data_IF_560198362376
#
_entry.id   IF_560198362376
#
_cell.length_a   1.000
_cell.length_b   1.000
_cell.length_c   1.000
_cell.angle_alpha   90.00
_cell.angle_beta   90.00
_cell.angle_gamma   90.00
#
_symmetry.space_group_name_H-M   'P 1'
#
loop_
_entity.id
_entity.type
_entity.pdbx_description
1 polymer ?
#
# COMPACT_ATOMS: atom_id res chain seq x y z
N UNK A 1 28.55 -8.81 3.40
CA UNK A 1 28.47 -7.98 4.89
C UNK A 1 28.13 -6.56 3.79
N UNK A 2 29.31 -6.16 3.42
CA UNK A 2 29.48 -4.67 2.76
C UNK A 2 28.63 -4.01 2.26
N UNK A 3 27.48 -4.84 1.51
CA UNK A 3 25.91 -4.12 1.20
C UNK A 3 25.37 -4.31 1.84
N UNK A 4 25.09 -5.12 2.96
CA UNK A 4 23.63 -4.78 3.90
C UNK A 4 24.26 -3.60 4.88
N UNK A 5 25.78 -3.28 5.05
CA UNK A 5 25.78 -2.17 5.95
C UNK A 5 25.58 -1.05 5.13
N UNK A 6 25.86 -0.84 3.67
CA UNK A 6 25.59 0.37 2.93
C UNK A 6 24.09 0.57 2.57
N UNK A 7 23.84 -0.72 2.63
CA UNK A 7 21.44 -0.26 2.82
C UNK A 7 21.59 -0.24 3.84
N UNK A 8 21.87 -0.49 5.21
CA UNK A 8 21.48 0.02 5.97
C UNK A 8 21.88 1.48 6.61
N UNK A 9 22.80 1.99 6.30
CA UNK A 9 23.35 3.08 6.25
C UNK A 9 22.35 3.98 5.25
N UNK A 10 22.02 3.69 4.43
CA UNK A 10 20.93 4.84 3.64
C UNK A 10 19.68 4.31 4.68
N UNK A 11 19.29 3.44 4.95
CA UNK A 11 18.04 3.52 5.84
C UNK A 11 18.20 4.29 7.17
N UNK A 12 19.15 3.92 8.01
CA UNK A 12 19.16 4.31 9.41
C UNK A 12 20.18 5.32 9.38
N UNK A 13 21.08 5.36 8.58
CA UNK A 13 22.22 6.80 8.39
C UNK A 13 21.54 8.03 8.46
N UNK A 14 21.94 8.58 9.36
CA UNK A 14 21.62 10.15 10.02
C UNK A 14 21.73 10.59 8.71
N UNK A 15 21.18 11.69 8.02
CA UNK A 15 20.64 11.76 6.74
C UNK A 15 21.79 12.66 6.38
N UNK A 16 23.36 11.96 6.05
CA UNK A 16 24.58 12.83 5.57
C UNK A 16 24.42 13.67 4.27
N UNK A 17 24.53 14.42 4.02
CA UNK A 17 24.09 15.14 3.08
C UNK A 17 24.55 15.08 0.93
N UNK A 18 24.59 13.78 1.30
CA UNK A 18 24.37 12.78 0.07
C UNK A 18 24.31 11.37 -0.23
N UNK A 19 23.06 10.90 -0.61
CA UNK A 19 23.19 9.40 -0.30
C UNK A 19 23.08 8.75 -2.24
N UNK A 20 22.97 9.96 -2.51
CA UNK A 20 23.81 9.84 -4.78
C UNK A 20 24.73 8.64 -4.38
N UNK A 21 25.83 9.09 -4.03
CA UNK A 21 27.35 7.86 -3.88
C UNK A 21 27.14 7.16 -3.87
N UNK A 22 26.10 6.21 -2.45
CA UNK A 22 25.85 5.63 -2.16
C UNK A 22 24.96 4.70 -2.95
N UNK A 23 23.48 4.84 -3.45
CA UNK A 23 22.93 4.56 -4.01
C UNK A 23 23.81 4.43 -5.92
N UNK A 24 24.29 4.87 -6.37
CA UNK A 24 25.64 4.66 -7.31
C UNK A 24 26.31 3.62 -7.12
N UNK A 25 27.09 3.76 -5.93
CA UNK A 25 27.41 2.22 -5.47
C UNK A 25 26.51 0.89 -5.54
N UNK A 26 25.45 1.36 -4.72
CA UNK A 26 25.24 0.10 -4.78
C UNK A 26 24.25 -0.39 -6.47
N UNK A 27 24.24 0.32 -7.32
CA UNK A 27 23.65 -0.10 -8.66
C UNK A 27 24.86 -0.74 -9.22
N UNK A 28 26.22 -0.60 -9.04
CA UNK A 28 26.91 -1.04 -9.68
C UNK A 28 27.38 -2.62 -9.47
N UNK A 29 26.59 -3.36 -7.92
CA UNK A 29 26.44 -4.30 -7.51
C UNK A 29 25.85 -4.89 -8.50
N UNK A 30 25.00 -4.58 -8.96
CA UNK A 30 23.57 -5.29 -9.98
C UNK A 30 24.35 -5.09 -11.38
N UNK A 31 24.89 -4.45 -12.07
CA UNK A 31 25.73 -4.43 -13.54
C UNK A 31 25.78 -5.44 -14.01
N UNK A 32 26.53 -6.43 -13.32
CA UNK A 32 26.85 -7.90 -13.86
C UNK A 32 25.56 -8.82 -13.98
N UNK A 33 24.57 -8.73 -13.45
CA UNK A 33 23.06 -9.38 -13.69
C UNK A 33 23.10 -9.40 -14.84
N UNK A 34 22.90 -10.85 -15.52
CA UNK A 34 22.81 -10.76 -16.60
C UNK A 34 20.80 -11.54 -16.96
N UNK A 35 20.84 -12.00 -15.64
CA UNK A 35 19.28 -12.75 -15.96
C UNK A 35 18.75 -12.43 -14.64
N UNK A 36 18.28 -11.55 -14.46
CA UNK A 36 17.17 -11.18 -13.28
C UNK A 36 15.94 -11.62 -12.94
N UNK A 37 15.73 -12.02 -11.91
CA UNK A 37 14.21 -12.74 -11.72
C UNK A 37 13.64 -11.57 -11.49
N UNK A 38 13.69 -10.66 -11.35
CA UNK A 38 13.02 -9.07 -11.31
C UNK A 38 13.74 -7.74 -11.67
N UNK A 39 13.29 -6.80 -12.47
CA UNK A 39 14.22 -5.45 -12.97
C UNK A 39 13.34 -4.28 -11.68
N UNK A 40 13.80 -3.96 -10.57
CA UNK A 40 13.38 -2.99 -9.19
C UNK A 40 14.11 -2.02 -10.05
N UNK A 41 13.40 -1.24 -10.10
CA UNK A 41 13.06 0.40 -10.64
C UNK A 41 13.23 1.66 -9.57
N UNK A 42 14.16 2.18 -9.59
CA UNK A 42 14.45 3.46 -8.73
C UNK A 42 13.07 4.42 -8.36
N UNK A 43 13.29 5.17 -7.01
CA UNK A 43 11.79 6.00 -6.62
C UNK A 43 12.03 7.17 -7.83
N UNK A 44 12.87 7.84 -8.69
CA UNK A 44 13.41 8.48 -9.46
C UNK A 44 14.16 10.08 -8.71
N UNK A 45 15.88 9.91 -8.64
CA UNK A 45 16.66 10.83 -7.83
C UNK A 45 16.49 11.82 -8.16
N UNK A 46 16.30 12.42 -9.25
CA UNK A 46 16.00 14.09 -9.89
C UNK A 46 15.23 14.61 -9.52
N UNK A 47 14.32 14.35 -8.77
CA UNK A 47 12.88 15.09 -7.55
C UNK A 47 14.12 15.55 -6.43
N UNK A 48 15.01 15.29 -6.12
CA UNK A 48 15.49 14.99 -4.33
C UNK A 48 16.44 16.73 -4.17
N UNK A 49 16.66 17.26 -5.55
CA UNK A 49 16.96 18.85 -5.13
C UNK A 49 16.36 19.50 -4.73
N UNK A 50 15.09 19.36 -4.41
CA UNK A 50 14.05 20.33 -4.11
C UNK A 50 13.43 19.65 -3.04
N UNK A 51 13.42 18.54 -2.09
CA UNK A 51 13.23 18.48 -1.02
C UNK A 51 13.83 17.64 0.17
N UNK A 52 13.26 18.08 1.52
CA UNK A 52 13.67 18.20 2.32
C UNK A 52 14.00 16.49 3.06
N UNK A 53 15.53 16.87 3.47
CA UNK A 53 16.02 15.73 4.44
C UNK A 53 15.47 14.94 4.85
N UNK A 54 15.94 13.62 4.36
CA UNK A 54 15.67 12.13 5.05
C UNK A 54 14.31 11.03 4.63
N UNK A 55 13.62 11.51 3.71
CA UNK A 55 12.51 10.43 3.13
C UNK A 55 13.25 9.54 1.86
N UNK A 56 14.11 10.12 1.00
CA UNK A 56 14.33 9.63 0.44
C UNK A 56 15.32 8.02 0.17
N UNK A 57 16.44 8.08 0.95
CA UNK A 57 16.66 6.82 1.37
C UNK A 57 16.06 5.59 1.33
N UNK A 58 15.17 5.96 2.36
CA UNK A 58 14.78 4.56 3.00
C UNK A 58 13.98 3.95 1.54
N UNK A 59 13.17 4.74 1.05
CA UNK A 59 12.25 4.49 0.01
C UNK A 59 13.05 2.98 -1.26
N UNK A 60 14.17 3.66 -1.56
CA UNK A 60 14.98 3.03 -2.71
C UNK A 60 15.83 2.02 -1.37
N UNK A 61 16.11 1.98 -0.45
CA UNK A 61 16.73 1.03 0.48
C UNK A 61 15.95 -0.30 0.34
N UNK A 62 14.09 -0.50 0.34
CA UNK A 62 13.51 -1.43 -0.08
C UNK A 62 13.45 -2.11 -1.36
N UNK A 63 13.20 -1.29 -2.07
CA UNK A 63 13.38 -1.30 -3.59
C UNK A 63 14.86 -2.42 -3.72
N UNK A 64 15.81 -1.76 -3.56
CA UNK A 64 17.12 -2.37 -3.09
C UNK A 64 17.49 -3.89 -2.51
N UNK A 65 17.14 -3.51 -1.46
CA UNK A 65 16.68 -4.59 -0.30
C UNK A 65 15.60 -5.99 -1.23
N UNK A 66 14.64 -5.59 -2.45
CA UNK A 66 13.92 -6.64 -2.76
C UNK A 66 14.49 -6.92 -3.47
N UNK A 67 15.52 -5.96 -4.51
CA UNK A 67 16.11 -6.91 -5.56
C UNK A 67 17.36 -7.37 -5.69
N UNK A 68 18.07 -7.33 -4.03
CA UNK A 68 19.16 -8.40 -3.45
C UNK A 68 18.60 -9.36 -2.93
N UNK A 69 17.75 -9.94 -2.11
CA UNK A 69 16.73 -10.43 -1.72
C UNK A 69 16.59 -11.94 -2.96
N UNK A 70 15.40 -10.90 -3.93
CA UNK A 70 15.06 -11.89 -4.52
C UNK A 70 15.98 -12.14 -6.33
N UNK A 71 17.22 -11.86 -6.06
CA UNK A 71 18.36 -12.18 -7.19
C UNK A 71 18.32 -11.21 -8.71
N UNK A 72 17.28 -10.02 -8.23
CA UNK A 72 16.88 -9.12 -9.37
C UNK A 72 17.94 -8.40 -9.66
N UNK A 73 17.47 -7.16 -10.08
CA UNK A 73 18.39 -5.83 -10.79
C UNK A 73 17.98 -4.81 -10.26
N UNK A 74 18.76 -3.83 -9.52
CA UNK A 74 18.16 -2.71 -9.37
C UNK A 74 18.47 -1.43 -10.34
N UNK A 75 17.37 -0.44 -11.30
CA UNK A 75 18.07 0.42 -12.21
C UNK A 75 17.80 1.42 -11.83
N UNK A 76 18.02 2.45 -12.69
CA UNK A 76 17.59 3.90 -13.05
C UNK A 76 16.53 3.76 -13.48
N UNK A 77 15.30 4.86 -13.35
CA UNK A 77 13.93 4.62 -14.42
C UNK A 77 14.07 5.22 -15.73
N UNK A 78 15.24 5.83 -16.12
CA UNK A 78 16.07 6.52 -17.20
C UNK A 78 16.06 5.31 -18.11
N UNK A 79 16.64 4.26 -17.62
CA UNK A 79 17.24 2.74 -18.26
C UNK A 79 16.17 2.01 -18.30
N UNK A 80 15.28 1.89 -18.35
CA UNK A 80 13.82 0.66 -17.72
C UNK A 80 13.89 0.71 -19.61
N UNK A 81 13.84 1.53 -20.74
CA UNK A 81 13.97 1.60 -21.87
C UNK A 81 14.58 0.00 -22.05
N UNK A 82 15.68 -0.17 -21.74
CA UNK A 82 16.59 -1.49 -22.21
C UNK A 82 16.06 -2.54 -21.84
N UNK A 83 14.95 -2.69 -20.86
CA UNK A 83 14.81 -3.74 -20.55
C UNK A 83 13.42 -4.66 -20.44
N UNK A 84 12.61 -3.46 -21.61
CA UNK A 84 11.29 -4.30 -22.21
C UNK A 84 11.18 -5.72 -22.75
N UNK A 85 12.54 -5.86 -23.33
CA UNK A 85 12.11 -7.23 -23.84
C UNK A 85 12.36 -8.43 -23.12
N UNK A 86 13.03 -8.33 -21.51
CA UNK A 86 13.41 -9.21 -20.61
C UNK A 86 12.15 -9.65 -20.00
N UNK A 87 12.15 -11.31 -19.83
CA UNK A 87 11.03 -11.88 -19.36
C UNK A 87 11.14 -11.78 -17.92
N UNK A 88 11.82 -11.38 -17.02
CA UNK A 88 11.80 -10.88 -15.60
C UNK A 88 10.40 -9.17 -15.82
N UNK A 89 9.27 -9.64 -14.36
CA UNK A 89 8.51 -8.31 -14.04
C UNK A 89 9.51 -7.17 -13.87
N UNK A 90 8.58 -6.14 -13.71
CA UNK A 90 9.08 -4.89 -13.39
C UNK A 90 8.97 -4.95 -12.18
N UNK A 91 9.56 -4.21 -10.83
CA UNK A 91 9.12 -3.94 -10.05
C UNK A 91 9.19 -2.22 -9.67
N UNK A 92 7.68 -1.44 -9.18
CA UNK A 92 7.85 -0.12 -8.94
C UNK A 92 7.07 0.12 -8.02
N UNK A 93 7.78 1.20 -7.33
CA UNK A 93 7.00 1.86 -5.92
C UNK A 93 6.51 3.22 -6.11
N UNK A 94 5.11 2.95 -5.92
CA UNK A 94 4.16 4.22 -5.24
C UNK A 94 3.90 4.64 -6.64
N UNK A 95 2.74 5.71 -6.89
CA UNK A 95 2.59 6.14 -7.73
C UNK A 95 2.91 6.99 -8.74
N UNK A 96 4.01 7.61 -7.96
CA UNK A 96 4.92 8.27 -8.76
C UNK A 96 5.54 7.83 -10.48
N UNK A 97 5.45 6.48 -10.48
CA UNK A 97 5.70 6.81 -11.81
C UNK A 97 4.00 5.34 -12.79
N UNK A 98 3.18 5.75 -12.48
CA UNK A 98 1.88 5.35 -13.14
C UNK A 98 2.35 5.42 -14.37
N UNK A 99 2.38 6.45 -15.62
CA UNK A 99 2.67 5.93 -16.33
C UNK A 99 3.64 4.87 -16.82
N UNK A 100 4.59 4.26 -16.14
CA UNK A 100 5.24 3.05 -16.68
C UNK A 100 4.35 1.72 -15.78
N UNK A 101 3.84 2.38 -15.18
CA UNK A 101 2.74 0.98 -14.19
C UNK A 101 1.58 0.79 -15.81
N UNK A 102 0.73 1.76 -16.50
CA UNK A 102 0.31 2.08 -17.73
C UNK A 102 1.03 1.23 -18.61
N UNK A 103 1.97 1.59 -18.66
CA UNK A 103 2.75 1.22 -20.32
C UNK A 103 3.01 -0.46 -19.88
N UNK A 104 3.84 -0.84 -18.27
CA UNK A 104 3.51 -2.26 -18.67
C UNK A 104 1.82 -3.00 -18.88
N UNK A 105 1.03 -2.51 -18.21
CA UNK A 105 -0.34 -3.37 -18.38
C UNK A 105 -0.45 -3.29 -20.25
N UNK A 106 -0.42 -2.02 -20.73
CA UNK A 106 -0.21 -1.73 -22.10
C UNK A 106 0.04 -2.45 -23.23
N UNK A 107 1.57 -3.03 -22.30
CA UNK A 107 2.47 -4.19 -22.90
C UNK A 107 2.32 -5.38 -22.75
N UNK A 108 1.60 -5.80 -22.01
CA UNK A 108 0.94 -7.01 -20.89
C UNK A 108 2.43 -7.49 -20.25
N UNK A 109 3.18 -6.53 -19.76
CA UNK A 109 4.45 -6.50 -19.05
C UNK A 109 3.96 -7.14 -17.68
N UNK A 110 4.22 -8.39 -17.07
CA UNK A 110 4.04 -8.50 -15.91
C UNK A 110 4.82 -7.60 -14.57
N UNK A 111 4.27 -6.75 -13.88
CA UNK A 111 4.89 -5.48 -12.95
C UNK A 111 4.07 -6.56 -11.16
N UNK A 112 5.36 -5.68 -10.45
CA UNK A 112 5.17 -5.89 -8.96
C UNK A 112 4.88 -4.86 -8.37
N UNK A 113 3.95 -4.33 -7.89
CA UNK A 113 3.31 -2.88 -7.12
C UNK A 113 3.65 -2.83 -5.58
N UNK A 114 4.84 -2.39 -5.14
CA UNK A 114 4.77 -1.39 -4.27
C UNK A 114 4.65 -0.51 -3.37
N UNK A 115 3.88 -0.79 -2.20
CA UNK A 115 3.97 0.55 -1.33
C UNK A 115 3.41 0.20 0.20
N UNK A 116 3.31 1.32 0.61
CA UNK A 116 2.73 1.05 2.20
C UNK A 116 2.18 0.31 2.59
N UNK A 117 2.13 -0.98 3.52
CA UNK A 117 1.44 -2.57 4.12
C UNK A 117 0.16 -1.84 4.07
N UNK A 118 -1.19 -2.65 4.38
CA UNK A 118 -2.14 -2.81 4.62
C UNK A 118 -2.12 -2.24 6.44
N UNK A 119 -1.65 -2.68 6.95
CA UNK A 119 -1.55 -2.84 8.44
C UNK A 119 -0.14 -2.59 9.30
N UNK A 120 -0.06 -2.67 10.60
CA UNK A 120 0.82 -2.62 11.14
C UNK A 120 2.28 -1.29 11.31
N UNK A 121 1.72 -0.20 10.56
CA UNK A 121 2.64 1.31 9.63
C UNK A 121 1.93 2.10 10.71
N UNK A 122 0.42 2.31 11.47
CA UNK A 122 0.30 3.43 11.81
C UNK A 122 0.51 3.24 13.76
N UNK A 123 1.01 4.43 14.34
CA UNK A 123 0.84 4.55 15.78
C UNK A 123 0.53 3.07 16.71
N UNK A 124 1.14 2.84 17.39
CA UNK A 124 0.50 1.29 17.92
C UNK A 124 1.28 1.08 19.39
N UNK A 125 0.79 0.39 20.32
CA UNK A 125 1.43 0.27 21.58
C UNK A 125 2.35 -0.72 20.90
N UNK A 126 2.38 -1.22 19.70
CA UNK A 126 3.50 -2.43 19.27
C UNK A 126 4.27 -1.10 17.79
N UNK A 127 3.95 -0.21 18.00
CA UNK A 127 4.92 0.40 16.79
C UNK A 127 4.18 2.24 17.15
N UNK A 128 5.03 2.86 18.42
CA UNK A 128 4.08 4.01 19.18
C UNK A 128 5.05 5.45 18.21
N UNK A 129 5.61 5.07 17.25
CA UNK A 129 6.44 5.77 16.34
C UNK A 129 5.80 5.82 14.83
N UNK A 130 4.77 4.80 14.36
CA UNK A 130 4.15 4.83 13.56
C UNK A 130 5.17 4.66 12.21
N UNK A 131 6.24 4.16 12.60
CA UNK A 131 7.46 3.80 11.41
C UNK A 131 6.65 2.69 10.56
N UNK A 132 7.10 3.28 9.36
CA UNK A 132 6.56 2.21 8.16
C UNK A 132 7.64 1.04 8.08
N UNK A 133 6.86 0.09 8.61
CA UNK A 133 7.43 -1.32 8.81
C UNK A 133 7.28 -2.33 7.82
N UNK A 134 6.27 -2.14 7.26
CA UNK A 134 5.46 -2.95 6.03
C UNK A 134 5.56 -2.60 4.76
N UNK A 135 5.60 -2.68 3.66
CA UNK A 135 5.25 -2.64 2.54
C UNK A 135 4.67 -3.86 2.11
N UNK A 136 3.36 -3.39 1.33
CA UNK A 136 2.76 -4.42 0.19
C UNK A 136 3.50 -4.40 -0.78
N UNK A 137 3.70 -5.77 -1.66
CA UNK A 137 3.80 -6.21 -2.67
C UNK A 137 2.61 -7.01 -3.71
N UNK A 138 2.20 -6.08 -4.60
CA UNK A 138 1.08 -7.04 -5.38
C UNK A 138 1.47 -7.04 -6.94
N UNK A 139 0.67 -8.38 -7.43
CA UNK A 139 1.14 -9.04 -8.71
C UNK A 139 0.32 -7.85 -9.66
N UNK A 140 1.03 -7.21 -10.74
CA UNK A 140 -0.13 -6.57 -11.36
C UNK A 140 -1.33 -5.94 -11.35
N UNK A 141 -1.39 -5.41 -9.63
CA UNK A 141 -2.55 -4.50 -9.59
C UNK A 141 -1.58 -3.44 -8.51
N UNK A 142 -2.52 -2.43 -8.05
CA UNK A 142 -2.43 -1.76 -6.54
C UNK A 142 -2.55 -2.17 -5.35
N UNK A 143 -3.28 -3.00 -5.15
CA UNK A 143 -3.86 -3.50 -4.14
C UNK A 143 -4.11 -5.34 -4.68
N UNK A 144 -4.02 -6.54 -3.42
CA UNK A 144 -4.75 -7.64 -3.02
C UNK A 144 -5.82 -7.42 -3.43
N UNK A 145 -6.31 -7.85 -4.92
CA UNK A 145 -7.83 -7.51 -4.97
C UNK A 145 -8.87 -8.21 -4.54
N UNK A 146 -9.07 -9.46 -4.20
CA UNK A 146 -9.69 -11.00 -4.25
C UNK A 146 -8.86 -11.93 -3.37
N UNK A 147 -9.49 -12.44 -2.72
CA UNK A 147 -9.45 -13.06 -1.61
C UNK A 147 -9.09 -14.79 -2.73
N UNK A 148 -7.75 -15.45 -2.20
CA UNK A 148 -8.18 -17.02 -2.97
C UNK A 148 -8.58 -17.45 -2.27
N UNK A 149 -9.23 -18.93 -2.75
CA UNK A 149 -10.10 -19.84 -2.05
C UNK A 149 -9.11 -20.52 -1.37
N UNK A 150 -9.88 -20.80 0.10
CA UNK A 150 -8.91 -21.39 1.30
C UNK A 150 -8.36 -22.78 0.87
N UNK A 151 -9.30 -23.65 0.68
CA UNK A 151 -9.43 -25.10 0.12
C UNK A 151 -7.81 -25.32 -0.74
N UNK A 152 -7.96 -23.63 -1.78
CA UNK A 152 -7.20 -24.21 -2.85
C UNK A 152 -5.65 -23.86 -2.78
N UNK A 153 -5.35 -22.73 -1.37
CA UNK A 153 -4.32 -22.21 -0.82
C UNK A 153 -4.27 -21.89 0.37
N UNK A 154 -4.87 -22.86 1.80
CA UNK A 154 -4.62 -22.71 2.71
C UNK A 154 -3.06 -21.77 3.40
N UNK A 155 -2.14 -21.92 2.67
CA UNK A 155 -0.92 -21.12 2.85
C UNK A 155 -0.77 -19.74 2.93
N UNK A 156 -2.11 -19.09 2.44
CA UNK A 156 -2.87 -17.86 2.11
C UNK A 156 -3.07 -17.13 3.22
N UNK A 157 -3.55 -17.91 4.21
CA UNK A 157 -4.37 -17.47 5.76
C UNK A 157 -3.54 -17.85 6.69
N UNK A 158 -2.03 -18.16 6.72
CA UNK A 158 -1.20 -18.10 7.73
C UNK A 158 -1.56 -16.78 8.86
N UNK A 159 -1.55 -17.72 10.42
CA UNK A 159 -2.19 -16.77 11.60
C UNK A 159 -0.90 -16.44 12.31
N UNK A 160 0.05 -16.54 12.13
CA UNK A 160 1.17 -15.98 13.04
C UNK A 160 1.75 -14.72 12.41
N UNK A 161 1.88 -14.18 11.27
CA UNK A 161 2.20 -12.93 11.01
C UNK A 161 1.08 -12.02 11.58
N UNK A 162 0.13 -12.47 11.45
CA UNK A 162 -1.32 -11.46 11.40
C UNK A 162 -0.96 -11.27 13.10
N UNK A 163 -1.14 -12.04 13.74
CA UNK A 163 -1.09 -11.92 15.71
C UNK A 163 0.16 -10.94 15.44
N UNK A 164 1.48 -10.58 14.83
CA UNK A 164 2.76 -10.19 15.33
C UNK A 164 2.40 -8.38 14.86
N UNK A 165 1.30 -8.39 13.39
CA UNK A 165 1.17 -7.17 13.36
C UNK A 165 -0.21 -6.60 13.88
N UNK A 166 -1.01 -7.21 13.92
CA UNK A 166 -2.60 -6.74 14.23
C UNK A 166 -2.72 -6.21 15.62
N UNK A 167 -3.74 -5.42 15.65
CA UNK A 167 -3.96 -4.43 16.72
C UNK A 167 -5.88 -5.41 17.07
N UNK A 168 -5.90 -5.61 18.21
CA UNK A 168 -7.51 -6.16 18.43
C UNK A 168 -8.58 -5.25 17.82
N UNK A 169 -9.19 -6.56 16.74
CA UNK A 169 -10.50 -5.35 16.44
C UNK A 169 -11.42 -4.87 17.90
N UNK A 170 -12.28 -3.79 16.72
CA UNK A 170 -13.02 -3.29 18.20
C UNK A 170 -14.75 -3.98 17.60
N UNK A 171 -15.57 -4.03 18.26
CA UNK A 171 -16.77 -4.80 18.14
C UNK A 171 -17.38 -4.05 17.13
N UNK A 172 -18.00 -4.30 16.29
CA UNK A 172 -19.59 -3.59 15.67
C UNK A 172 -20.03 -2.99 16.52
N UNK A 173 -20.19 -1.55 16.22
CA UNK A 173 -21.45 -0.40 16.80
C UNK A 173 -21.86 0.43 16.04
N UNK A 174 -23.04 0.77 16.21
CA UNK A 174 -23.82 1.79 15.29
C UNK A 174 -23.28 2.96 15.57
N UNK A 175 -24.01 3.50 14.34
CA UNK A 175 -23.48 5.44 14.63
C UNK A 175 -24.37 5.93 13.19
N UNK A 176 -24.25 7.53 13.27
CA UNK A 176 -25.26 8.27 12.66
C UNK A 176 -24.98 8.74 11.24
N UNK A 177 -23.76 9.16 10.72
CA UNK A 177 -22.75 10.05 10.27
C UNK A 177 -22.18 8.76 8.70
N UNK A 178 -22.31 9.23 7.75
CA UNK A 178 -21.26 9.01 6.55
C UNK A 178 -20.07 9.21 6.37
N UNK A 179 -19.11 8.62 6.49
CA UNK A 179 -17.61 9.46 6.66
C UNK A 179 -17.20 9.15 4.58
N UNK A 180 -16.73 10.04 4.29
CA UNK A 180 -16.68 9.59 3.34
C UNK A 180 -14.89 10.41 2.98
N UNK A 181 -14.17 9.26 2.96
CA UNK A 181 -12.35 9.43 3.29
C UNK A 181 -11.92 8.87 1.59
N UNK A 182 -11.70 9.76 0.43
CA UNK A 182 -11.64 9.80 -0.65
C UNK A 182 -10.02 9.18 -0.67
N UNK A 183 -9.31 9.00 -1.77
CA UNK A 183 -8.34 8.80 -2.06
C UNK A 183 -7.37 9.98 -2.35
N UNK A 184 -6.21 9.71 -2.55
CA UNK A 184 -5.42 10.67 -3.28
C UNK A 184 -5.23 11.02 -4.27
N UNK A 185 -5.36 12.22 -4.92
CA UNK A 185 -5.17 12.89 -6.54
C UNK A 185 -4.56 12.18 -7.19
N UNK A 186 -3.44 12.11 -6.44
CA UNK A 186 -2.59 10.65 -7.63
C UNK A 186 -2.59 9.15 -8.18
N UNK A 187 -4.13 8.91 -7.03
CA UNK A 187 -4.79 7.48 -7.09
C UNK A 187 -6.50 7.52 -7.71
N UNK A 188 -6.54 9.15 -7.88
CA UNK A 188 -7.92 9.37 -9.06
C UNK A 188 -7.55 8.86 -9.98
N UNK A 189 -6.09 10.43 -10.16
CA UNK A 189 -5.43 10.09 -11.33
C UNK A 189 -4.89 8.71 -12.10
N UNK A 190 -4.52 7.73 -11.35
CA UNK A 190 -4.29 6.65 -11.83
C UNK A 190 -5.53 5.94 -12.52
N UNK A 191 -6.37 5.57 -12.38
CA UNK A 191 -7.66 5.42 -12.79
C UNK A 191 -8.61 6.26 -13.22
N UNK A 192 -7.64 7.31 -14.22
CA UNK A 192 -8.57 8.43 -15.08
C UNK A 192 -9.71 8.97 -14.55
N UNK A 193 -9.97 9.55 -13.13
CA UNK A 193 -10.84 10.13 -12.67
C UNK A 193 -10.41 11.37 -11.75
N UNK A 194 -11.48 12.30 -11.97
CA UNK A 194 -11.06 13.59 -10.93
C UNK A 194 -11.50 13.47 -9.79
N UNK A 195 -10.55 13.85 -8.57
CA UNK A 195 -11.12 14.14 -7.29
C UNK A 195 -12.17 14.57 -7.21
N UNK A 196 -12.31 15.81 -7.31
CA UNK A 196 -13.56 16.77 -7.02
C UNK A 196 -14.91 16.08 -7.58
N UNK A 197 -15.23 15.56 -8.77
CA UNK A 197 -15.67 15.14 -9.42
C UNK A 197 -16.47 14.33 -8.35
N UNK A 198 -15.34 13.01 -8.61
CA UNK A 198 -15.83 11.91 -7.58
C UNK A 198 -16.57 12.24 -5.96
N UNK A 199 -16.19 13.33 -5.53
CA UNK A 199 -16.24 12.96 -4.11
C UNK A 199 -17.84 14.37 -4.35
N UNK A 200 -17.79 15.07 -5.33
CA UNK A 200 -19.40 15.57 -5.51
C UNK A 200 -20.35 15.14 -5.93
N UNK A 201 -19.89 14.13 -7.18
CA UNK A 201 -20.70 12.58 -7.35
C UNK A 201 -21.22 11.99 -6.00
N UNK A 202 -20.34 11.31 -5.29
CA UNK A 202 -20.48 10.50 -4.63
C UNK A 202 -21.41 11.20 -3.55
N UNK A 203 -21.03 12.27 -2.90
CA UNK A 203 -22.02 12.66 -1.92
C UNK A 203 -23.51 13.06 -2.38
N UNK A 204 -23.87 13.56 -3.85
CA UNK A 204 -25.13 13.86 -4.40
C UNK A 204 -26.19 12.15 -4.69
N UNK A 205 -24.95 11.20 -4.97
CA UNK A 205 -25.12 9.57 -4.98
C UNK A 205 -25.94 9.41 -3.48
N UNK A 206 -24.94 9.34 -3.04
CA UNK A 206 -25.86 9.22 -1.27
C UNK A 206 -26.72 9.83 -0.57
N UNK A 207 -26.92 11.49 -0.94
CA UNK A 207 -28.01 12.07 -0.68
C UNK A 207 -29.46 11.71 -1.13
N UNK A 208 -29.38 10.59 -1.81
CA UNK A 208 -30.78 9.94 -2.86
C UNK A 208 -31.08 8.44 -1.89
N UNK A 209 -30.30 7.98 -0.73
CA UNK A 209 -30.14 7.04 -0.64
C UNK A 209 -30.46 7.05 1.17
N UNK A 210 -29.96 8.48 1.58
CA UNK A 210 -29.96 8.03 2.91
C UNK A 210 -30.38 10.09 3.28
N UNK A 211 -30.69 10.39 4.59
CA UNK A 211 -30.55 11.76 5.29
C UNK A 211 -29.35 11.68 6.06
N UNK A 212 -29.11 10.67 6.16
CA UNK A 212 -27.64 10.76 7.65
C UNK A 212 -26.74 11.86 6.99
N UNK A 213 -26.06 12.45 8.03
CA UNK A 213 -25.17 13.52 8.26
C UNK A 213 -23.65 12.74 7.24
N UNK A 214 -23.40 13.70 6.26
CA UNK A 214 -22.24 13.31 5.60
C UNK A 214 -20.84 14.00 6.06
N UNK A 215 -20.11 13.54 6.56
CA UNK A 215 -18.38 14.21 6.50
C UNK A 215 -17.68 13.93 6.01
N UNK A 216 -16.97 15.04 5.01
CA UNK A 216 -15.67 14.03 4.31
C UNK A 216 -14.16 14.62 4.95
N UNK A 217 -13.29 13.45 4.73
CA UNK A 217 -11.78 13.45 5.40
C UNK A 217 -11.26 12.70 4.37
N UNK A 218 -10.92 14.30 3.74
CA UNK A 218 -9.01 14.42 3.36
C UNK A 218 -8.25 14.05 3.85
N UNK A 219 -7.76 13.12 3.05
CA UNK A 219 -6.21 12.56 3.57
C UNK A 219 -5.26 14.46 3.83
N UNK A 220 -4.82 14.24 5.17
CA UNK A 220 -4.22 15.27 5.59
C UNK A 220 -2.79 15.79 4.68
N UNK A 221 -2.59 17.16 4.35
CA UNK A 221 -1.15 17.21 4.02
C UNK A 221 -0.26 17.07 4.79
N UNK A 222 1.21 16.35 4.32
CA UNK A 222 2.44 16.11 5.35
C UNK A 222 2.32 16.84 6.52
N UNK A 223 2.24 18.24 6.26
CA UNK A 223 2.34 19.38 7.35
C UNK A 223 1.33 19.36 8.60
N UNK A 224 -0.24 19.07 7.92
CA UNK A 224 -0.99 19.24 8.96
C UNK A 224 -1.37 17.69 9.82
N UNK A 225 -0.69 16.76 9.30
CA UNK A 225 -0.77 15.53 10.05
C UNK A 225 -0.34 15.82 11.75
N UNK A 226 -0.33 16.43 11.58
CA UNK A 226 0.02 16.64 14.03
C UNK A 226 -1.26 17.02 14.19
N UNK A 227 -1.81 18.02 13.47
CA UNK A 227 -3.02 18.68 14.07
C UNK A 227 -4.13 18.38 13.61
N UNK A 228 -4.54 17.00 13.21
CA UNK A 228 -5.48 16.55 12.50
C UNK A 228 -5.77 15.33 12.98
N UNK A 229 -7.01 15.18 13.47
CA UNK A 229 -7.82 13.84 14.31
C UNK A 229 -6.69 12.39 13.68
N UNK A 230 -6.52 11.77 14.17
CA UNK A 230 -6.50 10.29 13.54
C UNK A 230 -7.81 9.33 13.08
N UNK A 231 -7.74 8.79 12.21
CA UNK A 231 -8.44 7.99 11.78
C UNK A 231 -9.75 7.02 12.81
N UNK A 232 -8.78 6.87 13.57
CA UNK A 232 -9.46 5.90 14.81
C UNK A 232 -10.55 7.29 15.61
N UNK A 233 -9.86 7.73 15.74
CA UNK A 233 -10.46 9.24 16.34
C UNK A 233 -11.62 9.63 14.92
N UNK A 234 -11.54 9.72 14.14
CA UNK A 234 -12.56 10.26 13.02
C UNK A 234 -13.71 9.03 12.89
N UNK A 235 -13.41 7.63 13.31
CA UNK A 235 -14.43 6.57 13.12
C UNK A 235 -15.10 6.33 14.14
N UNK A 236 -14.40 6.89 15.66
CA UNK A 236 -15.42 6.92 17.05
C UNK A 236 -16.50 7.77 17.25
N UNK A 237 -16.30 8.76 15.98
CA UNK A 237 -17.41 9.81 16.04
C UNK A 237 -18.28 9.62 15.42
N UNK A 238 -19.27 8.92 15.91
CA UNK A 238 -20.39 8.57 15.45
C UNK A 238 -20.54 8.04 14.04
N UNK A 239 -19.52 7.14 13.84
CA UNK A 239 -19.65 7.23 12.30
C UNK A 239 -20.88 5.80 11.78
N UNK A 240 -21.37 5.92 11.09
CA UNK A 240 -22.36 4.91 10.25
C UNK A 240 -21.44 3.81 9.52
N UNK A 241 -21.20 4.17 8.87
CA UNK A 241 -20.21 3.75 7.69
C UNK A 241 -19.14 4.40 7.36
N UNK A 242 -18.09 3.94 6.41
CA UNK A 242 -17.03 4.81 5.54
C UNK A 242 -17.26 4.66 3.84
N UNK A 243 -17.08 5.31 3.15
CA UNK A 243 -17.54 5.09 2.01
C UNK A 243 -15.75 5.94 1.50
N UNK A 244 -15.68 5.02 0.60
CA UNK A 244 -14.40 5.56 0.14
C UNK A 244 -14.15 4.55 -1.80
N UNK A 245 -13.13 5.04 -2.65
CA UNK A 245 -13.01 4.51 -3.74
C UNK A 245 -11.90 3.81 -3.38
N UNK A 246 -10.68 3.48 -3.09
CA UNK A 246 -9.77 2.70 -3.17
C UNK A 246 -9.11 2.98 -2.02
N UNK A 247 -9.43 3.64 -0.62
CA UNK A 247 -8.15 3.80 0.25
C UNK A 247 -8.46 2.36 0.64
N UNK A 248 -7.08 2.17 1.42
CA UNK A 248 -7.18 1.37 2.37
C UNK A 248 -7.73 1.55 3.99
N UNK A 249 -8.65 2.28 4.23
CA UNK A 249 -9.13 2.90 5.43
C UNK A 249 -10.32 2.44 5.17
N UNK A 250 -11.03 1.89 4.41
CA UNK A 250 -12.09 1.08 4.06
C UNK A 250 -11.26 -0.48 4.95
N UNK A 251 -10.64 -1.25 5.08
CA UNK A 251 -10.48 -1.81 6.15
C UNK A 251 -10.22 -1.59 7.25
N UNK A 252 -9.36 -0.08 7.75
CA UNK A 252 -9.26 0.29 8.72
C UNK A 252 -10.98 0.29 9.95
N UNK A 253 -11.38 1.26 9.05
CA UNK A 253 -12.67 0.89 9.50
C UNK A 253 -13.44 -0.06 9.94
N UNK A 254 -13.13 -1.48 9.16
CA UNK A 254 -13.77 -2.68 9.73
C UNK A 254 -13.20 -3.05 11.12
N UNK A 255 -11.68 -2.72 11.13
CA UNK A 255 -11.00 -3.35 12.14
C UNK A 255 -11.21 -2.06 13.63
N UNK A 256 -12.03 -1.16 12.95
CA UNK A 256 -12.88 -0.41 14.27
C UNK A 256 -13.92 -0.53 14.71
N UNK A 257 -14.47 -1.47 13.78
CA UNK A 257 -16.07 -1.95 14.25
C UNK A 257 -17.07 -1.04 13.40
N UNK A 258 -16.49 -0.87 12.19
CA UNK A 258 -17.45 0.49 11.46
C UNK A 258 -17.60 -0.59 9.68
N UNK A 259 -18.46 -0.61 9.23
CA UNK A 259 -18.58 -0.88 7.90
C UNK A 259 -17.95 -0.31 6.93
N UNK A 260 -17.77 -1.11 5.96
CA UNK A 260 -17.21 -0.25 4.99
C UNK A 260 -17.96 0.05 3.41
N UNK A 261 -18.18 0.96 2.16
CA UNK A 261 -18.76 0.86 1.13
C UNK A 261 -17.54 0.86 0.60
N UNK A 262 -17.14 0.48 -1.19
CA UNK A 262 -16.16 0.66 -1.72
C UNK A 262 -16.63 0.42 -3.15
N UNK A 263 -16.05 1.66 -3.87
CA UNK A 263 -16.91 2.50 -5.12
C UNK A 263 -15.53 1.98 -5.97
N UNK A 264 -14.95 1.25 -5.65
CA UNK A 264 -13.49 0.89 -6.66
C UNK A 264 -12.67 -0.06 -6.29
N UNK A 265 -12.00 -0.69 -7.31
CA UNK A 265 -10.53 -1.72 -6.72
C UNK A 265 -9.77 -1.21 -5.23
N UNK A 266 -10.62 -2.28 -4.58
CA UNK A 266 -9.97 -2.23 -2.82
C UNK A 266 -9.91 -3.42 -2.81
N UNK A 267 -9.00 -3.67 -1.52
CA UNK A 267 -8.41 -5.19 -0.89
C UNK A 267 -9.39 -5.56 0.09
N UNK A 268 -10.58 -4.74 0.48
CA UNK A 268 -11.77 -4.74 1.28
C UNK A 268 -13.04 -5.43 0.29
N UNK A 269 -12.87 -5.42 -1.03
CA UNK A 269 -14.11 -5.17 -2.02
C UNK A 269 -14.85 -6.31 -1.87
N UNK A 270 -13.94 -8.01 -1.42
CA UNK A 270 -14.92 -9.02 -1.02
C UNK A 270 -15.72 -9.20 0.32
N UNK A 271 -15.21 -8.17 0.92
CA UNK A 271 -16.24 -8.54 2.16
C UNK A 271 -16.85 -7.23 2.79
N UNK A 272 -16.44 -5.96 1.80
CA UNK A 272 -17.12 -4.50 1.77
C UNK A 272 -18.37 -4.51 1.12
N UNK A 273 -19.31 -3.63 1.23
CA UNK A 273 -20.51 -3.09 0.19
C UNK A 273 -20.01 -2.28 -0.84
N UNK A 274 -20.28 -2.94 -1.81
CA UNK A 274 -20.07 -1.69 -3.27
C UNK A 274 -21.15 -0.86 -3.45
N UNK A 275 -22.33 -1.01 -3.16
CA UNK A 275 -23.28 -0.10 -3.99
C UNK A 275 -23.68 1.18 -2.50
N UNK A 276 -23.83 2.36 -2.96
CA UNK A 276 -24.38 3.22 -2.22
C UNK A 276 -25.90 3.29 -1.90
N UNK A 277 -26.25 2.09 -2.60
CA UNK A 277 -27.99 2.11 -2.73
C UNK A 277 -28.30 1.40 -1.57
N UNK A 278 -27.62 0.58 -0.87
CA UNK A 278 -27.67 -0.32 0.54
C UNK A 278 -26.78 0.32 1.94
N UNK A 279 -26.58 1.63 1.39
CA UNK A 279 -25.78 2.67 2.54
C UNK A 279 -26.48 2.20 3.91
N UNK A 280 -28.13 2.25 3.81
CA UNK A 280 -29.23 2.68 5.19
C UNK A 280 -28.52 0.61 5.76
N UNK A 281 -28.50 -0.40 5.20
CA UNK A 281 -28.68 -1.85 5.31
C UNK A 281 -26.96 -2.13 5.38
N UNK A 282 -25.93 -1.40 5.30
CA UNK A 282 -24.65 -1.94 5.10
C UNK A 282 -24.27 -2.22 6.47
N UNK A 283 -23.59 -3.59 6.41
CA UNK A 283 -23.25 -4.11 7.81
C UNK A 283 -21.76 -4.43 7.46
N UNK A 284 -21.27 -4.74 9.33
CA UNK A 284 -20.03 -5.19 9.58
C UNK A 284 -19.74 -6.92 8.89
N UNK A 285 -18.66 -6.81 8.19
CA UNK A 285 -18.71 -8.25 7.39
C UNK A 285 -18.73 -9.39 8.77
N UNK A 286 -18.50 -8.63 10.19
CA UNK A 286 -18.08 -9.72 11.39
C UNK A 286 -16.71 -10.58 11.34
N UNK A 287 -16.60 -9.98 12.91
CA UNK A 287 -14.99 -10.79 13.24
C UNK A 287 -14.17 -11.70 12.39
N UNK A 288 -14.96 -12.98 12.06
CA UNK A 288 -14.35 -14.00 11.33
C UNK A 288 -14.28 -14.01 9.85
N UNK A 289 -14.94 -13.26 9.39
CA UNK A 289 -14.27 -13.06 8.13
C UNK A 289 -13.25 -11.76 7.51
N UNK A 290 -13.63 -10.64 8.61
CA UNK A 290 -12.59 -9.77 8.36
C UNK A 290 -10.71 -10.33 8.76
N UNK A 291 -10.58 -11.33 9.68
CA UNK A 291 -9.90 -11.84 10.49
C UNK A 291 -9.16 -12.99 9.57
N UNK A 292 -9.79 -13.32 7.94
CA UNK A 292 -9.49 -14.43 7.62
C UNK A 292 -8.78 -12.64 5.59
N UNK A 293 -9.91 -11.66 5.79
CA UNK A 293 -8.97 -10.93 4.90
C UNK A 293 -7.82 -10.47 5.77
N UNK A 294 -7.89 -10.38 6.89
CA UNK A 294 -6.20 -9.46 7.84
C UNK A 294 -5.17 -10.64 7.33
N UNK A 295 -5.34 -11.91 8.01
CA UNK A 295 -4.83 -12.87 7.85
C UNK A 295 -3.65 -13.17 6.09
N UNK A 296 -4.63 -12.98 5.47
CA UNK A 296 -4.50 -13.11 3.77
C UNK A 296 -3.37 -12.09 3.59
N UNK A 297 -3.81 -10.42 3.73
CA UNK A 297 -3.63 -9.31 3.50
C UNK A 297 -2.23 -9.08 4.40
N UNK A 298 -1.77 -9.63 5.72
CA UNK A 298 -0.70 -9.67 6.54
C UNK A 298 0.34 -10.01 5.44
N UNK A 299 0.02 -11.98 4.71
CA UNK A 299 1.24 -12.71 3.91
C UNK A 299 1.38 -11.57 2.54
N UNK A 300 0.45 -10.59 2.53
CA UNK A 300 1.10 -9.67 0.91
C UNK A 300 2.26 -8.45 1.61
N UNK A 301 2.37 -8.35 2.66
CA UNK A 301 3.12 -7.48 2.97
C UNK A 301 4.42 -7.83 3.54
N UNK A 302 5.92 -7.30 3.40
CA UNK A 302 6.82 -7.20 3.83
C UNK A 302 7.68 -6.24 4.85
N UNK A 303 7.97 -6.60 5.45
CA UNK A 303 9.66 -5.96 6.27
C UNK A 303 10.48 -5.97 5.53
N UNK A 304 11.61 -4.75 5.50
CA UNK A 304 13.04 -4.81 5.18
C UNK A 304 13.69 -5.92 5.36
N UNK A 305 13.90 -6.82 6.27
CA UNK A 305 14.49 -7.76 6.25
C UNK A 305 14.17 -9.20 5.65
N UNK A 306 12.63 -8.81 5.33
CA UNK A 306 12.10 -10.30 4.89
C UNK A 306 12.14 -9.58 2.87
N UNK A 307 12.27 -8.66 2.84
CA UNK A 307 12.90 -8.68 1.58
C UNK A 307 14.12 -8.88 1.25
N UNK A 308 15.02 -8.36 2.28
CA UNK A 308 16.75 -8.43 1.81
C UNK A 308 16.71 -10.37 1.99
N UNK A 309 16.03 -10.56 3.05
CA UNK A 309 16.34 -12.27 3.05
C UNK A 309 16.15 -13.40 1.92
N UNK A 310 15.28 -12.78 1.02
CA UNK A 310 14.61 -13.37 -0.05
C UNK A 310 13.19 -13.73 0.12
N UNK A 311 12.78 -14.10 1.95
CA UNK A 311 11.76 -14.41 1.88
C UNK A 311 10.28 -13.59 1.34
N UNK A 312 10.56 -12.20 0.97
CA UNK A 312 9.16 -11.54 0.23
C UNK A 312 9.19 -12.59 -0.87
N UNK A 313 10.45 -12.60 -1.53
CA UNK A 313 10.25 -13.27 -3.30
C UNK A 313 9.98 -14.59 -3.14
N UNK A 314 10.54 -14.88 -2.35
CA UNK A 314 9.67 -17.05 -2.63
C UNK A 314 8.18 -16.68 -1.82
N UNK A 315 7.76 -15.93 -1.28
CA UNK A 315 6.13 -15.91 -1.00
C UNK A 315 5.22 -15.86 -1.78
N UNK A 316 6.01 -14.41 -2.91
CA UNK A 316 5.55 -13.69 -3.80
C UNK A 316 5.25 -15.19 -5.57
N UNK A 317 6.19 -15.67 -5.42
CA UNK A 317 6.66 -16.18 -6.45
C UNK A 317 6.14 -18.02 -6.29
N UNK A 318 5.45 -18.54 -4.86
CA UNK A 318 5.68 -19.84 -4.44
C UNK A 318 6.93 -20.69 -4.98
N UNK A 319 7.90 -19.78 -4.86
CA UNK A 319 9.18 -20.80 -4.73
C UNK A 319 9.70 -21.45 -3.55
#
# INVERSE_FOLDING_TARGET
PEMKELIDNILYGVATHDNRHAIESVQKVFEDIKNPKVICIDSGIKKVEKKVKGSFGIVDSFIMAMALGSGGKYIRADDVNDYWDSPAPFLVRGLGKQKLIKECIARGKDFYFMDTGYMGNNPSPRNPNGKKTYHRIVKNALQNLHMPDRDENPNAYGGERFKQIAQPFKDAYPGRKVLIVPPSEKVMKYFDQNLDEWINSTILEIKKHTSRPIELRRKPSREDRVSVNTMEQALEDNVHCLVTYNSIAALEAMMYGKPAIVLGPNCAQDIAETSLSRIEFVKHPGRKTLTYLCRYLSNNQFTYDEMLSGYAWRTLTCE
#
